data_IF_875645455751
#
_entry.id   IF_875645455751
#
_cell.length_a   1.000
_cell.length_b   1.000
_cell.length_c   1.000
_cell.angle_alpha   90.00
_cell.angle_beta   90.00
_cell.angle_gamma   90.00
#
_symmetry.space_group_name_H-M   'P 1'
#
loop_
_entity.id
_entity.type
_entity.pdbx_description
1 polymer ?
#
# COMPACT_ATOMS: atom_id res chain seq x y z
N UNK A 1 -32.03 20.57 -57.72
CA UNK A 1 -32.75 20.60 -56.68
C UNK A 1 -32.36 19.66 -55.31
N UNK A 2 -31.97 20.32 -54.28
CA UNK A 2 -31.50 19.93 -52.81
C UNK A 2 -30.12 19.25 -52.77
N UNK A 3 -29.09 19.86 -51.78
CA UNK A 3 -29.05 21.23 -51.63
C UNK A 3 -27.46 20.80 -50.36
N UNK A 4 -26.93 21.98 -50.32
CA UNK A 4 -26.11 22.13 -49.44
C UNK A 4 -26.03 21.32 -48.01
N UNK A 5 -24.98 20.98 -47.74
CA UNK A 5 -24.69 20.06 -46.60
C UNK A 5 -23.09 19.56 -46.89
N UNK A 6 -21.61 19.81 -45.95
CA UNK A 6 -21.20 20.73 -44.87
C UNK A 6 -19.42 20.67 -44.79
N UNK A 7 -18.75 21.32 -45.00
CA UNK A 7 -17.33 21.33 -44.85
C UNK A 7 -17.17 20.72 -43.28
N UNK A 8 -17.12 19.66 -43.52
CA UNK A 8 -16.08 18.81 -42.53
C UNK A 8 -14.13 18.66 -42.78
N UNK A 9 -13.79 19.63 -42.61
CA UNK A 9 -12.35 19.78 -42.64
C UNK A 9 -11.99 19.16 -41.37
N UNK A 10 -11.43 17.62 -41.59
CA UNK A 10 -10.58 16.77 -41.21
C UNK A 10 -9.32 17.69 -40.39
N UNK A 11 -8.86 18.30 -39.29
CA UNK A 11 -7.63 19.09 -38.94
C UNK A 11 -7.15 17.49 -38.41
N UNK A 12 -6.57 17.15 -39.42
CA UNK A 12 -5.06 15.57 -39.04
C UNK A 12 -4.14 16.58 -37.89
N UNK A 13 -4.44 16.21 -36.55
CA UNK A 13 -3.98 16.43 -35.42
C UNK A 13 -3.35 15.20 -35.27
N UNK A 14 -1.41 15.76 -35.50
CA UNK A 14 -0.75 14.49 -35.45
C UNK A 14 -0.88 13.62 -34.39
N UNK A 15 -0.83 12.44 -34.63
CA UNK A 15 -0.02 11.73 -33.67
C UNK A 15 0.71 12.41 -32.45
N UNK A 16 0.25 12.55 -31.67
CA UNK A 16 0.92 12.30 -30.07
C UNK A 16 1.73 11.54 -30.03
N UNK A 17 3.24 11.61 -30.00
CA UNK A 17 3.92 10.88 -30.18
C UNK A 17 4.45 10.97 -28.22
N UNK A 18 3.73 10.21 -27.36
CA UNK A 18 3.83 10.18 -26.43
C UNK A 18 5.24 9.46 -26.12
N UNK A 19 6.37 10.25 -25.75
CA UNK A 19 7.76 10.08 -25.57
C UNK A 19 6.91 9.37 -24.00
N UNK A 20 7.99 8.28 -24.49
CA UNK A 20 7.91 6.82 -23.39
C UNK A 20 8.78 6.72 -22.43
N UNK A 21 9.62 7.54 -22.68
CA UNK A 21 10.97 8.03 -21.71
C UNK A 21 11.13 8.48 -20.09
N UNK A 22 9.70 8.80 -19.74
CA UNK A 22 9.86 9.02 -18.93
C UNK A 22 8.37 8.83 -17.78
N UNK A 23 7.85 8.39 -17.33
CA UNK A 23 6.79 7.90 -16.10
C UNK A 23 7.44 7.65 -15.00
N UNK A 24 8.45 8.98 -14.29
CA UNK A 24 8.94 9.29 -13.26
C UNK A 24 7.48 9.13 -12.34
N UNK A 25 7.47 8.33 -11.66
CA UNK A 25 5.99 8.76 -10.33
C UNK A 25 7.07 8.96 -9.37
N UNK A 26 7.20 9.84 -9.49
CA UNK A 26 7.77 10.85 -8.28
C UNK A 26 6.88 10.64 -6.89
N UNK A 27 6.12 10.20 -6.47
CA UNK A 27 5.63 9.94 -5.65
C UNK A 27 5.75 8.59 -5.01
N UNK A 28 5.80 8.64 -3.28
CA UNK A 28 6.46 7.60 -2.54
C UNK A 28 4.99 7.16 -2.22
N UNK A 29 4.44 5.62 -2.30
CA UNK A 29 3.74 5.00 -1.77
C UNK A 29 4.07 4.59 -0.47
N UNK A 30 3.02 4.70 0.58
CA UNK A 30 3.11 4.32 1.43
C UNK A 30 2.23 3.77 2.65
N UNK A 31 1.99 2.42 2.78
CA UNK A 31 1.86 1.45 3.43
C UNK A 31 1.69 1.36 4.60
N UNK A 32 0.40 1.67 5.45
CA UNK A 32 0.58 1.71 7.06
C UNK A 32 -0.47 0.62 7.25
N UNK A 33 0.17 -0.25 8.39
CA UNK A 33 -0.49 -1.09 8.99
C UNK A 33 -0.16 -0.81 10.58
N UNK A 34 -1.31 -1.41 11.45
CA UNK A 34 -1.51 -1.51 12.57
C UNK A 34 -1.03 -2.60 13.29
N UNK A 35 -0.09 -2.54 14.42
CA UNK A 35 0.55 -4.29 14.73
C UNK A 35 -0.52 -4.54 14.96
N UNK A 36 -0.26 -5.79 15.18
CA UNK A 36 -1.06 -7.27 15.41
C UNK A 36 -1.88 -7.15 16.92
N UNK A 37 -2.76 -7.75 17.36
CA UNK A 37 -3.74 -7.79 18.67
C UNK A 37 -2.66 -8.35 19.72
N UNK A 38 -2.35 -7.83 21.14
CA UNK A 38 -1.89 -8.41 22.14
C UNK A 38 -3.06 -8.49 23.20
N UNK A 39 -2.88 -9.62 24.37
CA UNK A 39 -3.61 -9.57 25.37
C UNK A 39 -3.96 -8.13 26.02
N UNK A 40 -3.51 -7.48 26.09
CA UNK A 40 -3.70 -5.79 26.62
C UNK A 40 -4.41 -5.16 25.97
N UNK A 41 -4.94 -5.33 24.87
CA UNK A 41 -5.63 -4.63 23.61
C UNK A 41 -7.23 -5.85 23.78
N UNK A 42 -7.11 -6.84 23.84
CA UNK A 42 -7.96 -7.56 24.71
C UNK A 42 -8.84 -7.08 26.04
N UNK A 43 -7.96 -6.89 26.69
CA UNK A 43 -8.33 -6.89 28.50
C UNK A 43 -8.86 -4.97 28.38
N UNK A 44 -8.69 -3.88 26.84
CA UNK A 44 -8.70 -2.94 27.30
C UNK A 44 -7.67 -1.99 28.01
N UNK A 45 -6.59 -2.38 28.39
CA UNK A 45 -5.54 -1.80 28.57
C UNK A 45 -5.23 -0.90 27.84
N UNK A 46 -4.70 0.16 28.63
CA UNK A 46 -3.63 1.01 28.24
C UNK A 46 -2.41 0.73 28.18
N UNK A 47 -1.42 0.73 27.04
CA UNK A 47 -0.27 0.31 26.59
C UNK A 47 0.92 1.23 26.89
N UNK A 48 0.67 1.72 26.26
CA UNK A 48 1.45 3.53 26.18
C UNK A 48 2.97 2.64 25.29
N UNK A 49 4.28 2.68 26.10
CA UNK A 49 5.36 2.49 25.52
C UNK A 49 5.89 1.12 26.19
N UNK A 50 4.99 0.39 27.06
CA UNK A 50 4.89 -1.15 27.60
C UNK A 50 5.27 -1.69 26.38
N UNK A 51 5.88 -2.73 26.61
CA UNK A 51 6.22 -3.67 25.91
C UNK A 51 5.58 -5.02 25.76
N UNK A 52 4.96 -5.29 25.51
CA UNK A 52 3.53 -6.14 25.38
C UNK A 52 3.87 -7.18 24.11
N UNK A 53 3.91 -8.33 23.98
CA UNK A 53 3.76 -9.13 22.52
C UNK A 53 3.01 -9.50 21.75
N UNK A 54 2.74 -9.83 20.92
CA UNK A 54 1.71 -10.06 19.94
C UNK A 54 0.63 -11.60 20.22
N UNK A 55 -0.57 -11.39 21.25
CA UNK A 55 -0.90 -13.12 21.10
C UNK A 55 -0.83 -14.06 20.06
N UNK A 56 -1.30 -15.21 19.84
CA UNK A 56 -1.98 -15.55 18.77
C UNK A 56 -2.69 -15.31 17.59
N UNK A 57 -3.54 -14.68 18.30
CA UNK A 57 -4.53 -13.85 16.90
C UNK A 57 -3.49 -12.95 16.27
N UNK A 58 -3.14 -11.80 17.43
CA UNK A 58 -2.03 -11.08 16.78
C UNK A 58 -1.28 -11.56 15.60
N UNK A 59 -0.49 -13.12 16.02
CA UNK A 59 0.36 -13.39 15.04
C UNK A 59 -0.22 -13.82 13.70
N UNK A 60 -1.45 -14.52 13.82
CA UNK A 60 -2.15 -14.72 12.90
C UNK A 60 -2.82 -13.72 12.18
N UNK A 61 -2.98 -12.73 12.75
CA UNK A 61 -3.15 -11.14 11.52
C UNK A 61 -2.01 -10.27 10.98
N UNK A 62 -0.98 -10.84 11.66
CA UNK A 62 0.19 -10.54 10.73
C UNK A 62 0.43 -11.16 9.57
N UNK A 63 0.45 -12.11 9.77
CA UNK A 63 0.32 -13.96 8.66
C UNK A 63 -0.74 -13.08 7.60
N UNK A 64 -2.18 -13.07 7.51
CA UNK A 64 -2.91 -12.56 6.86
C UNK A 64 -2.24 -11.06 5.82
N UNK A 65 -1.64 -10.35 6.90
CA UNK A 65 -1.43 -8.79 5.91
C UNK A 65 -0.57 -9.38 5.37
N UNK A 66 0.80 -10.50 5.88
CA UNK A 66 1.49 -10.90 4.41
C UNK A 66 1.06 -11.47 3.32
N UNK A 67 -0.09 -12.46 3.55
CA UNK A 67 -0.43 -12.98 2.32
C UNK A 67 -0.81 -12.32 1.60
N UNK A 68 -1.70 -10.69 2.26
CA UNK A 68 -2.27 -9.84 1.21
C UNK A 68 -1.19 -8.83 0.48
N UNK A 69 -0.09 -8.74 1.33
CA UNK A 69 1.06 -7.89 0.51
C UNK A 69 1.44 -8.52 -0.50
N UNK A 70 2.09 -10.06 -0.31
CA UNK A 70 2.46 -10.62 -1.39
C UNK A 70 2.29 -10.55 -2.75
N UNK A 71 1.22 -10.31 -2.78
CA UNK A 71 0.27 -9.41 -4.18
C UNK A 71 0.47 -8.18 -4.53
N UNK A 72 0.94 -7.23 -4.02
CA UNK A 72 1.68 -6.09 -4.57
C UNK A 72 2.94 -5.87 -5.00
N UNK A 73 2.74 -4.68 -5.39
CA UNK A 73 4.62 -4.41 -5.55
C UNK A 73 5.40 -4.77 -5.01
N UNK A 74 7.51 -4.89 -4.66
CA UNK A 74 7.74 -4.99 -4.03
C UNK A 74 8.03 -3.79 -3.16
N UNK A 75 7.84 -3.87 -1.75
CA UNK A 75 8.81 -3.09 -1.18
C UNK A 75 9.88 -2.76 -0.86
N UNK A 76 9.91 -1.72 -0.87
CA UNK A 76 11.29 -0.96 -0.57
C UNK A 76 12.59 -1.26 0.70
N UNK A 77 11.65 -1.08 1.51
CA UNK A 77 11.81 -0.93 2.84
C UNK A 77 10.88 -0.42 4.01
N UNK A 78 11.02 -1.31 5.22
CA UNK A 78 9.89 -1.53 6.03
C UNK A 78 10.75 -0.80 7.24
N UNK A 79 10.17 0.11 8.33
CA UNK A 79 9.84 0.56 9.13
C UNK A 79 9.12 0.20 10.35
N UNK A 80 9.45 0.20 11.57
CA UNK A 80 8.94 -0.04 12.84
C UNK A 80 9.27 0.67 13.94
N UNK A 81 8.75 0.67 15.04
CA UNK A 81 8.98 1.18 16.38
C UNK A 81 9.46 -0.03 17.10
N UNK A 82 10.67 0.31 18.04
CA UNK A 82 11.16 -0.63 18.43
C UNK A 82 10.06 -1.89 19.60
N UNK A 83 9.38 -1.04 20.27
CA UNK A 83 8.48 -2.19 20.55
C UNK A 83 8.04 -3.30 20.30
N UNK A 84 8.38 -4.58 20.74
CA UNK A 84 8.19 -5.87 20.08
C UNK A 84 7.09 -6.22 19.40
N UNK A 85 6.04 -5.91 19.55
CA UNK A 85 4.45 -6.23 19.06
C UNK A 85 4.37 -5.32 17.42
N UNK A 86 5.42 -4.21 17.15
CA UNK A 86 5.09 -3.71 16.10
C UNK A 86 6.77 -4.37 15.32
N UNK A 87 7.50 -4.47 15.82
CA UNK A 87 8.70 -5.61 15.14
C UNK A 87 8.03 -6.97 14.79
N UNK A 88 7.65 -7.44 15.80
CA UNK A 88 7.09 -9.30 15.46
C UNK A 88 6.05 -9.16 14.48
N UNK A 89 4.94 -7.92 14.69
CA UNK A 89 3.68 -7.82 12.90
C UNK A 89 4.87 -7.45 12.05
N UNK A 90 5.93 -6.43 11.62
CA UNK A 90 6.98 -6.25 10.50
C UNK A 90 7.90 -7.57 10.25
N UNK A 91 8.70 -8.00 11.27
CA UNK A 91 9.07 -9.50 10.68
C UNK A 91 8.09 -10.43 10.67
N UNK A 92 7.38 -10.94 10.30
CA UNK A 92 5.82 -11.96 9.97
C UNK A 92 5.54 -11.35 8.84
N UNK A 93 5.31 -10.40 8.68
CA UNK A 93 4.78 -9.55 6.98
C UNK A 93 6.15 -9.58 5.98
N UNK A 94 7.23 -8.80 6.56
CA UNK A 94 8.59 -8.78 5.54
C UNK A 94 9.80 -9.37 6.13
N UNK A 95 9.81 -11.03 6.27
CA UNK A 95 10.87 -11.55 6.58
C UNK A 95 12.34 -11.33 6.11
#
# INVERSE_FOLDING_TARGET
VSDLAESNGVAHFGSIEVDSTFSSSSYAEIVVFRHGETEWNVDGRIQGQLDVELNDVGRQQAAAVAARLSKEPKVSVVYSSDLKRALQSAQTIWP
#
